data_IF_345917505417
#
_entry.id   IF_345917505417
#
_cell.length_a   1.000
_cell.length_b   1.000
_cell.length_c   1.000
_cell.angle_alpha   90.00
_cell.angle_beta   90.00
_cell.angle_gamma   90.00
#
_symmetry.space_group_name_H-M   'P 1'
#
loop_
_entity.id
_entity.type
_entity.pdbx_description
1 polymer ?
#
# COMPACT_ATOMS: atom_id res chain seq x y z
N UNK A 1 34.36 58.13 -8.82
CA UNK A 1 33.65 57.16 -10.15
C UNK A 1 33.75 55.44 -9.16
N UNK A 2 32.72 55.26 -9.27
CA UNK A 2 31.59 53.74 -9.68
C UNK A 2 32.67 52.45 -8.72
N UNK A 3 31.99 51.56 -8.45
CA UNK A 3 30.88 51.18 -8.31
C UNK A 3 30.38 50.06 -7.66
N UNK A 4 29.25 50.33 -6.93
CA UNK A 4 28.76 49.42 -6.19
C UNK A 4 28.68 48.40 -6.75
N UNK A 5 28.87 47.22 -5.71
CA UNK A 5 28.49 45.30 -6.71
C UNK A 5 27.34 45.50 -5.42
N UNK A 6 25.63 45.04 -6.04
CA UNK A 6 24.99 44.09 -5.40
C UNK A 6 25.29 42.65 -5.69
N UNK A 7 25.84 41.90 -4.54
CA UNK A 7 25.40 40.50 -4.95
C UNK A 7 24.49 39.96 -4.46
N UNK A 8 23.32 39.70 -5.39
CA UNK A 8 21.89 39.23 -5.07
C UNK A 8 22.36 37.59 -4.42
N UNK A 9 22.10 36.96 -3.28
CA UNK A 9 21.94 35.81 -2.83
C UNK A 9 20.91 34.91 -4.05
N UNK A 10 21.13 34.34 -4.61
CA UNK A 10 20.24 33.28 -5.38
C UNK A 10 19.78 32.32 -4.84
N UNK A 11 18.25 32.56 -4.23
CA UNK A 11 18.08 31.52 -3.44
C UNK A 11 17.31 30.38 -4.49
N UNK A 12 17.97 29.15 -4.09
CA UNK A 12 18.27 27.88 -4.51
C UNK A 12 16.89 27.08 -4.35
N UNK A 13 15.94 27.68 -5.58
CA UNK A 13 14.66 26.63 -5.27
C UNK A 13 15.12 25.12 -5.72
N UNK A 14 15.21 24.11 -5.46
CA UNK A 14 14.96 23.06 -5.47
C UNK A 14 13.94 22.67 -5.98
N UNK A 15 13.91 22.50 -8.02
CA UNK A 15 13.05 22.09 -8.57
C UNK A 15 12.70 20.68 -8.29
N UNK A 16 11.12 20.36 -8.19
CA UNK A 16 10.86 18.72 -8.44
C UNK A 16 10.76 18.78 -9.77
N UNK A 17 11.46 17.74 -9.57
CA UNK A 17 11.80 16.78 -11.24
C UNK A 17 10.34 16.59 -11.51
N UNK A 18 9.62 17.68 -12.32
CA UNK A 18 8.49 17.48 -13.23
C UNK A 18 8.28 15.97 -13.60
N UNK A 19 7.33 15.59 -13.86
CA UNK A 19 6.65 14.50 -14.72
C UNK A 19 6.82 14.93 -16.46
N UNK A 20 7.44 15.16 -16.74
CA UNK A 20 7.17 16.14 -18.23
C UNK A 20 6.34 14.72 -18.98
N UNK A 21 5.36 14.98 -19.87
CA UNK A 21 4.41 14.79 -20.90
C UNK A 21 5.74 14.80 -22.38
N UNK A 22 6.64 13.77 -21.84
CA UNK A 22 7.60 14.10 -23.20
C UNK A 22 7.34 12.22 -24.11
N UNK A 23 7.40 12.27 -24.99
CA UNK A 23 7.20 11.24 -26.04
C UNK A 23 8.19 9.48 -26.00
N UNK A 24 7.65 8.96 -25.35
CA UNK A 24 8.29 7.76 -25.92
C UNK A 24 9.60 7.19 -25.51
N UNK A 25 9.94 6.55 -24.51
CA UNK A 25 10.25 4.97 -24.00
C UNK A 25 9.45 3.81 -23.24
N UNK A 26 9.16 3.25 -23.59
CA UNK A 26 8.49 1.62 -23.16
C UNK A 26 8.49 1.23 -21.76
N UNK A 27 8.36 2.23 -20.76
CA UNK A 27 9.22 1.45 -19.34
C UNK A 27 8.58 2.56 -18.27
N UNK A 28 7.57 1.96 -18.00
CA UNK A 28 6.43 1.68 -17.00
C UNK A 28 6.64 2.66 -15.88
N UNK A 29 7.02 3.97 -15.66
CA UNK A 29 7.06 4.57 -14.29
C UNK A 29 5.49 5.33 -14.03
N UNK A 30 4.77 5.57 -15.14
CA UNK A 30 3.26 5.70 -15.25
C UNK A 30 2.60 4.27 -14.74
N UNK A 31 2.41 3.32 -15.50
CA UNK A 31 1.55 2.19 -15.14
C UNK A 31 1.71 1.33 -13.56
N UNK A 32 3.12 1.31 -13.02
CA UNK A 32 2.87 0.35 -11.84
C UNK A 32 2.21 1.87 -11.16
N UNK A 33 2.56 3.08 -10.80
CA UNK A 33 2.16 3.84 -10.08
C UNK A 33 0.72 3.86 -10.32
N UNK A 34 0.06 3.95 -11.48
CA UNK A 34 -1.37 3.84 -11.62
C UNK A 34 -1.72 1.93 -11.34
N UNK A 35 -1.20 1.42 -11.25
CA UNK A 35 -1.74 0.09 -10.25
C UNK A 35 -1.84 0.03 -9.05
N UNK A 36 -0.84 0.48 -8.44
CA UNK A 36 -0.48 1.00 -6.79
C UNK A 36 -1.85 1.57 -6.27
N UNK A 37 -2.30 2.46 -7.04
CA UNK A 37 -3.59 3.72 -6.85
C UNK A 37 -4.60 3.50 -6.81
N UNK A 38 -5.20 2.12 -7.64
CA UNK A 38 -6.32 1.55 -8.15
C UNK A 38 -6.04 0.50 -7.38
N UNK A 39 -5.24 -0.45 -6.12
CA UNK A 39 -5.61 -1.24 -5.12
C UNK A 39 -6.76 -1.26 -4.85
N UNK A 40 -7.62 -2.66 -5.04
CA UNK A 40 -9.11 -3.06 -4.26
C UNK A 40 -8.96 -3.39 -3.00
N UNK A 41 -9.25 -2.23 -1.73
CA UNK A 41 -9.02 -2.76 -0.44
C UNK A 41 -9.85 -4.57 -0.15
N UNK A 42 -9.17 -4.90 0.95
CA UNK A 42 -9.32 -6.25 1.83
C UNK A 42 -10.53 -5.87 2.71
N UNK A 43 -10.67 -5.14 3.19
CA UNK A 43 -11.55 -4.34 3.95
C UNK A 43 -12.04 -3.14 4.04
N UNK A 44 -13.15 -2.77 4.46
CA UNK A 44 -14.10 -1.38 4.04
C UNK A 44 -14.25 -1.05 5.42
N UNK A 45 -13.78 -0.04 6.11
CA UNK A 45 -14.18 0.17 7.82
C UNK A 45 -15.11 1.69 7.49
N UNK A 46 -15.66 1.91 8.49
CA UNK A 46 -16.54 3.32 8.48
C UNK A 46 -15.78 4.78 8.46
N UNK A 47 -14.25 4.27 9.95
CA UNK A 47 -13.80 5.76 10.05
C UNK A 47 -12.28 5.29 9.67
N UNK A 48 -11.38 6.17 9.68
CA UNK A 48 -10.19 6.14 9.81
C UNK A 48 -9.94 6.15 11.72
N UNK A 49 -8.74 6.08 12.04
CA UNK A 49 -7.74 6.24 13.32
C UNK A 49 -8.74 4.13 14.32
N UNK A 50 -8.85 3.44 13.56
CA UNK A 50 -9.04 2.48 13.98
C UNK A 50 -8.12 1.94 14.98
N UNK A 51 -8.28 1.07 15.71
CA UNK A 51 -7.09 0.27 16.19
C UNK A 51 -7.08 -1.11 15.91
N UNK A 52 -5.72 -1.95 16.18
CA UNK A 52 -5.02 -3.20 15.69
C UNK A 52 -4.95 -3.73 16.91
N UNK A 53 -5.60 -5.50 17.42
CA UNK A 53 -4.93 -5.92 17.70
C UNK A 53 -4.91 -7.60 17.11
N UNK A 54 -3.52 -7.85 17.56
CA UNK A 54 -2.78 -9.26 16.96
C UNK A 54 -3.77 -9.95 18.34
N UNK A 55 -5.10 -10.92 17.70
CA UNK A 55 -5.42 -11.73 18.92
C UNK A 55 -4.74 -12.87 19.17
N UNK A 56 -4.40 -13.38 17.85
CA UNK A 56 -3.56 -14.57 17.50
C UNK A 56 -2.19 -14.12 17.01
N UNK A 57 -1.00 -14.76 17.50
CA UNK A 57 0.23 -14.25 16.78
C UNK A 57 0.52 -14.49 15.14
N UNK A 58 0.78 -13.95 14.76
CA UNK A 58 1.24 -13.79 13.33
C UNK A 58 2.33 -14.70 12.93
N UNK A 59 1.96 -15.86 11.76
CA UNK A 59 3.17 -16.30 11.52
C UNK A 59 3.27 -16.25 9.31
N UNK A 60 4.55 -15.89 9.77
CA UNK A 60 4.60 -15.71 7.81
C UNK A 60 5.15 -16.96 7.21
N UNK A 61 4.94 -17.07 6.19
CA UNK A 61 5.56 -18.37 5.04
C UNK A 61 6.65 -17.94 4.59
N UNK A 62 7.32 -18.50 4.05
CA UNK A 62 8.90 -18.30 3.13
C UNK A 62 8.77 -17.09 1.85
N UNK A 63 6.94 -17.76 1.13
CA UNK A 63 6.87 -16.57 0.21
C UNK A 63 6.54 -15.42 1.01
N UNK A 64 6.16 -14.96 2.28
CA UNK A 64 6.15 -13.68 3.06
C UNK A 64 4.57 -13.41 3.32
N UNK A 65 3.92 -14.23 3.14
CA UNK A 65 2.17 -13.79 3.45
C UNK A 65 2.42 -14.45 4.64
N UNK A 66 1.59 -13.64 5.85
CA UNK A 66 0.52 -14.77 6.76
C UNK A 66 0.32 -16.07 6.65
N UNK A 67 0.18 -16.95 7.20
CA UNK A 67 -0.30 -18.31 7.50
C UNK A 67 -0.95 -18.71 8.62
N UNK A 68 -0.67 -17.90 9.49
CA UNK A 68 -1.43 -17.52 10.80
C UNK A 68 -1.32 -16.57 11.12
N UNK A 69 -2.48 -16.48 12.42
CA UNK A 69 -3.03 -15.34 13.32
C UNK A 69 -3.66 -14.39 13.48
N UNK A 70 -4.55 -14.04 13.75
CA UNK A 70 -5.73 -13.54 13.88
C UNK A 70 -5.80 -11.69 14.29
N UNK A 71 -6.06 -11.03 13.69
CA UNK A 71 -5.98 -9.41 13.23
C UNK A 71 -7.43 -9.17 13.15
N UNK A 72 -7.93 -8.23 14.92
CA UNK A 72 -9.07 -7.45 15.14
C UNK A 72 -8.57 -5.88 14.34
N UNK A 73 -9.66 -5.15 14.35
CA UNK A 73 -10.09 -3.62 13.50
C UNK A 73 -10.95 -3.36 14.37
N UNK A 74 -10.82 -2.72 15.54
CA UNK A 74 -11.70 -1.69 16.53
C UNK A 74 -11.80 -0.20 16.35
N UNK A 75 -12.80 0.15 16.47
CA UNK A 75 -13.13 1.70 16.35
C UNK A 75 -14.08 1.49 17.78
N UNK A 76 -13.15 2.69 18.31
CA UNK A 76 -14.21 2.80 20.20
C UNK A 76 -14.14 1.52 20.98
N UNK A 77 -13.62 0.73 20.84
CA UNK A 77 -13.09 -0.37 21.16
C UNK A 77 -14.01 -1.83 20.77
N UNK A 78 -15.03 -1.56 19.74
CA UNK A 78 -15.99 -2.52 19.26
C UNK A 78 -15.05 -3.08 17.85
N UNK A 79 -15.43 -4.07 18.29
CA UNK A 79 -14.60 -5.02 16.96
C UNK A 79 -15.28 -4.72 15.61
N UNK A 80 -14.88 -4.40 14.28
CA UNK A 80 -15.80 -4.12 13.13
C UNK A 80 -15.43 -4.85 12.06
N UNK A 81 -14.01 -5.56 11.98
CA UNK A 81 -13.79 -6.96 11.71
C UNK A 81 -12.64 -7.32 11.92
N UNK A 82 -12.73 -9.04 11.05
CA UNK A 82 -11.24 -9.61 12.13
C UNK A 82 -11.06 -10.23 10.37
N UNK A 83 -9.32 -10.24 10.59
CA UNK A 83 -8.91 -11.09 9.33
C UNK A 83 -8.35 -11.97 10.09
N UNK A 84 -8.70 -13.71 9.69
CA UNK A 84 -7.85 -14.58 10.21
C UNK A 84 -7.09 -15.30 9.01
N UNK A 85 -5.93 -15.57 9.60
CA UNK A 85 -5.27 -16.36 8.01
C UNK A 85 -4.96 -17.90 8.41
N UNK A 86 -5.59 -18.15 9.05
CA UNK A 86 -5.78 -19.68 9.12
C UNK A 86 -4.88 -20.30 10.37
N UNK A 87 -4.35 -21.50 10.35
CA UNK A 87 -3.86 -22.37 11.44
C UNK A 87 -1.87 -23.07 10.99
N UNK A 88 -1.61 -22.41 9.73
CA UNK A 88 -0.85 -22.54 8.96
C UNK A 88 -0.79 -23.40 8.16
N UNK A 89 -1.88 -24.06 7.95
CA UNK A 89 -2.38 -25.53 6.70
C UNK A 89 -2.68 -24.59 5.20
N UNK A 90 -3.24 -23.38 5.27
CA UNK A 90 -4.04 -23.03 4.52
C UNK A 90 -2.97 -22.35 3.72
N UNK A 91 -3.04 -22.15 2.18
CA UNK A 91 -2.48 -21.59 1.58
C UNK A 91 -2.66 -20.17 0.71
N UNK A 92 -2.06 -18.80 0.68
CA UNK A 92 -2.63 -17.80 0.18
C UNK A 92 -4.23 -17.18 0.17
N UNK A 93 -4.58 -17.64 1.35
CA UNK A 93 -6.03 -17.56 1.93
C UNK A 93 -6.15 -17.37 3.17
N UNK A 94 -6.98 -15.82 3.40
CA UNK A 94 -7.01 -15.39 4.73
C UNK A 94 -9.03 -15.39 4.99
N UNK A 95 -9.81 -15.63 5.56
CA UNK A 95 -10.73 -15.13 5.90
C UNK A 95 -10.95 -13.78 6.73
N UNK A 96 -12.40 -12.97 6.00
CA UNK A 96 -12.54 -11.74 7.09
C UNK A 96 -13.93 -11.63 7.27
N UNK A 97 -14.10 -11.06 8.22
CA UNK A 97 -15.60 -11.02 8.84
C UNK A 97 -15.78 -9.76 9.15
N UNK A 98 -17.31 -9.27 8.69
CA UNK A 98 -17.25 -7.53 8.41
C UNK A 98 -18.65 -7.55 8.75
N UNK A 99 -19.31 -7.11 10.01
CA UNK A 99 -21.29 -7.16 10.29
C UNK A 99 -21.36 -8.40 10.48
N UNK A 100 -20.49 -9.19 11.10
CA UNK A 100 -20.68 -10.89 10.66
C UNK A 100 -21.00 -11.54 10.09
N UNK A 101 -20.53 -11.23 8.99
CA UNK A 101 -20.33 -11.44 7.10
C UNK A 101 -19.44 -12.05 7.22
N UNK A 102 -18.64 -13.16 6.77
CA UNK A 102 -17.65 -14.02 6.43
C UNK A 102 -17.52 -14.25 5.07
N UNK A 103 -16.25 -13.78 4.76
CA UNK A 103 -15.51 -13.99 2.91
C UNK A 103 -14.57 -14.22 2.74
N UNK A 104 -13.88 -14.87 2.16
CA UNK A 104 -12.07 -15.14 2.14
C UNK A 104 -11.60 -13.65 1.35
N UNK A 105 -10.27 -13.82 1.63
CA UNK A 105 -9.13 -12.79 0.83
C UNK A 105 -8.18 -13.88 0.25
N UNK A 106 -8.07 -13.52 -0.86
CA UNK A 106 -6.89 -14.39 -2.05
C UNK A 106 -5.98 -13.49 -1.70
N UNK A 107 -4.62 -14.04 -1.00
CA UNK A 107 -3.59 -13.10 -0.57
C UNK A 107 -2.41 -13.56 -1.79
N UNK A 108 -2.95 -14.24 -2.53
CA UNK A 108 -1.90 -14.26 -4.07
C UNK A 108 -2.32 -13.99 -5.32
N UNK A 109 -2.35 -12.41 -5.75
CA UNK A 109 -3.38 -11.73 -6.99
C UNK A 109 -2.54 -11.74 -7.47
N UNK A 110 -3.33 -12.38 -8.99
CA UNK A 110 -2.91 -12.04 -10.32
C UNK A 110 -3.95 -11.66 -11.51
N UNK A 111 -3.83 -10.35 -12.04
CA UNK A 111 -4.56 -9.76 -13.49
C UNK A 111 -3.84 -10.42 -14.62
N UNK A 112 -5.07 -10.48 -15.59
CA UNK A 112 -4.47 -10.68 -16.77
C UNK A 112 -4.18 -9.35 -17.98
N UNK A 113 -4.35 -8.35 -17.11
CA UNK A 113 -3.94 -6.98 -17.38
C UNK A 113 -3.02 -6.55 -17.17
N UNK A 114 -2.53 -7.02 -16.14
CA UNK A 114 -1.00 -6.59 -15.49
C UNK A 114 0.27 -7.40 -15.17
N UNK A 115 1.47 -7.56 -15.74
CA UNK A 115 2.61 -8.36 -15.74
C UNK A 115 3.02 -8.45 -14.36
N UNK A 116 2.05 -7.96 -12.86
CA UNK A 116 2.64 -8.34 -11.71
C UNK A 116 1.79 -9.72 -11.19
N UNK A 117 2.56 -9.92 -10.52
CA UNK A 117 2.09 -11.01 -9.41
C UNK A 117 1.62 -10.14 -8.46
N UNK A 118 0.98 -10.34 -7.35
CA UNK A 118 1.26 -9.60 -5.94
C UNK A 118 0.67 -10.90 -5.18
N UNK A 119 1.86 -10.68 -4.19
CA UNK A 119 1.36 -11.17 -2.61
C UNK A 119 0.95 -9.87 -1.62
N UNK A 120 -0.61 -10.05 -0.56
CA UNK A 120 -1.19 -9.53 -0.07
C UNK A 120 -0.47 -10.12 1.00
N UNK A 121 0.44 -8.91 2.23
CA UNK A 121 1.08 -9.42 3.07
C UNK A 121 0.17 -9.07 4.51
N UNK A 122 0.01 -8.04 4.98
CA UNK A 122 -1.56 -7.22 5.43
C UNK A 122 -2.36 -6.90 4.60
N UNK A 123 -3.51 -6.92 4.91
CA UNK A 123 -4.65 -6.80 4.36
C UNK A 123 -4.46 -5.03 4.07
N UNK A 124 -5.24 -4.99 2.61
CA UNK A 124 -5.59 -3.14 2.09
C UNK A 124 -6.87 -2.77 2.81
N UNK A 125 -6.97 -1.89 3.64
CA UNK A 125 -8.07 -1.13 4.21
C UNK A 125 -7.76 0.26 3.80
N UNK A 126 -9.45 0.03 3.63
CA UNK A 126 -9.54 1.60 3.34
C UNK A 126 -11.14 1.87 4.10
N UNK A 127 -11.34 3.36 4.15
CA UNK A 127 -12.37 4.07 5.17
C UNK A 127 -13.16 4.62 4.54
N UNK A 128 -14.33 4.65 5.00
CA UNK A 128 -15.45 5.99 4.01
C UNK A 128 -14.81 7.24 4.29
N UNK A 129 -14.46 7.56 5.44
CA UNK A 129 -13.99 8.65 5.51
C UNK A 129 -13.02 9.25 4.80
N UNK A 130 -11.88 8.47 4.45
CA UNK A 130 -10.52 8.44 3.20
C UNK A 130 -10.78 8.34 1.78
N UNK A 131 -10.05 8.48 0.80
CA UNK A 131 -10.19 8.28 -0.37
C UNK A 131 -9.34 7.68 -0.75
N UNK A 132 -8.08 7.22 0.11
CA UNK A 132 -7.07 6.33 0.05
C UNK A 132 -6.93 5.00 0.29
N UNK A 133 -6.70 3.53 0.23
CA UNK A 133 -6.07 2.72 1.22
C UNK A 133 -5.41 3.13 2.13
N UNK A 134 -5.57 3.23 3.02
CA UNK A 134 -4.73 3.86 4.51
C UNK A 134 -4.23 2.58 5.42
N UNK A 135 -3.94 1.55 4.60
CA UNK A 135 -3.02 0.56 5.30
C UNK A 135 -2.93 -0.42 4.88
N UNK A 136 -1.75 -1.87 4.67
CA UNK A 136 -1.65 -2.41 4.31
C UNK A 136 -0.35 -2.60 3.41
N UNK A 137 0.00 -4.36 3.34
CA UNK A 137 1.77 -4.49 2.45
C UNK A 137 1.08 -5.22 1.31
N UNK A 138 1.75 -4.69 0.41
CA UNK A 138 1.75 -5.94 -0.86
C UNK A 138 2.98 -5.67 -1.65
N UNK A 139 3.38 -7.42 -1.77
CA UNK A 139 4.50 -7.37 -2.60
C UNK A 139 4.29 -7.51 -4.08
N UNK A 140 5.14 -7.08 -4.61
CA UNK A 140 4.74 -6.75 -6.17
C UNK A 140 6.10 -7.85 -7.29
N UNK A 141 6.06 -8.76 -7.98
CA UNK A 141 6.77 -9.61 -8.23
C UNK A 141 6.32 -9.16 -9.94
N UNK A 142 7.05 -9.71 -11.10
CA UNK A 142 7.45 -9.93 -12.42
C UNK A 142 8.02 -11.27 -12.82
N UNK A 143 7.55 -12.31 -12.69
CA UNK A 143 7.19 -13.59 -12.98
C UNK A 143 7.33 -13.95 -11.54
N UNK A 144 9.05 -14.25 -11.12
CA UNK A 144 9.61 -14.84 -9.78
C UNK A 144 10.01 -13.97 -9.07
N UNK A 145 10.49 -12.71 -9.67
CA UNK A 145 11.80 -11.80 -9.37
C UNK A 145 10.24 -10.80 -8.31
N UNK A 146 10.96 -10.57 -7.34
CA UNK A 146 10.55 -9.74 -6.45
C UNK A 146 11.16 -8.10 -7.04
N UNK A 147 10.22 -7.17 -7.38
CA UNK A 147 10.17 -6.09 -7.92
C UNK A 147 9.95 -5.04 -7.26
N UNK A 148 8.91 -4.84 -6.38
CA UNK A 148 8.59 -4.04 -4.95
C UNK A 148 7.68 -4.75 -4.05
N UNK A 149 8.00 -3.67 -2.73
CA UNK A 149 7.10 -3.72 -1.52
C UNK A 149 6.58 -2.27 -2.05
N UNK A 150 4.78 -2.64 -1.52
CA UNK A 150 4.11 -1.42 -1.08
C UNK A 150 3.51 -1.58 0.16
N UNK A 151 3.92 -0.43 1.18
CA UNK A 151 3.63 0.03 2.32
C UNK A 151 2.45 1.15 2.11
N UNK A 152 0.98 0.89 2.44
CA UNK A 152 -0.17 1.95 2.22
C UNK A 152 -0.08 2.70 3.64
N UNK A 153 0.60 2.31 4.77
CA UNK A 153 0.68 3.27 5.69
C UNK A 153 -0.01 2.77 7.18
N UNK A 154 -0.13 2.91 8.33
CA UNK A 154 -0.93 2.39 9.82
C UNK A 154 -2.38 2.59 9.61
N UNK A 155 -3.10 2.76 8.80
CA UNK A 155 -4.41 3.19 9.47
C UNK A 155 -4.54 4.78 9.70
N UNK A 156 -3.88 5.44 9.71
CA UNK A 156 -3.92 7.66 9.01
C UNK A 156 -4.28 7.47 8.01
N UNK A 157 -5.27 8.38 7.78
CA UNK A 157 -6.10 8.50 6.52
C UNK A 157 -5.25 10.53 5.97
N UNK A 158 -4.24 9.74 5.26
CA UNK A 158 -3.31 10.67 4.32
C UNK A 158 -3.09 9.78 3.06
N UNK A 159 -2.35 10.93 2.29
CA UNK A 159 -2.37 10.29 0.83
C UNK A 159 -0.79 9.39 0.43
N UNK A 160 -0.32 9.11 1.51
CA UNK A 160 1.28 9.08 1.44
C UNK A 160 1.61 7.34 1.63
N UNK A 161 1.97 6.38 0.58
CA UNK A 161 2.40 5.50 0.55
C UNK A 161 3.86 5.37 0.20
N UNK A 162 4.72 4.37 1.15
CA UNK A 162 6.44 3.73 0.43
C UNK A 162 6.49 2.82 -0.02
N UNK A 163 7.48 3.13 -0.96
CA UNK A 163 7.87 1.84 -2.15
C UNK A 163 9.06 1.22 -1.64
N UNK A 164 9.53 -0.23 -1.45
CA UNK A 164 10.81 -0.46 -1.07
C UNK A 164 11.09 -1.20 -2.28
N UNK A 165 12.16 -0.93 -3.20
CA UNK A 165 12.87 -1.93 -4.23
C UNK A 165 14.10 -2.56 -3.46
N UNK A 166 15.27 -2.91 -4.64
CA UNK A 166 16.49 -3.54 -4.17
C UNK A 166 16.93 -2.42 -4.01
N UNK A 167 17.18 -1.53 -4.34
CA UNK A 167 17.81 -0.35 -4.65
C UNK A 167 17.46 1.07 -3.76
N UNK A 168 16.27 1.05 -3.45
CA UNK A 168 15.28 2.18 -3.36
C UNK A 168 14.56 2.10 -2.32
N UNK A 169 13.96 3.60 -1.68
CA UNK A 169 13.18 3.55 -0.74
C UNK A 169 12.53 4.84 -0.77
N UNK A 170 11.21 4.82 -1.31
CA UNK A 170 10.93 6.24 -1.67
C UNK A 170 9.23 6.24 -1.25
N UNK A 171 9.02 7.77 -0.71
CA UNK A 171 7.60 7.74 -0.26
C UNK A 171 6.64 8.67 -1.45
N UNK A 172 5.46 8.30 -1.76
CA UNK A 172 4.74 9.07 -2.69
C UNK A 172 3.42 9.42 -2.61
N UNK A 173 2.74 9.96 -3.41
CA UNK A 173 1.39 10.41 -3.19
C UNK A 173 0.94 9.54 -3.67
N UNK A 174 -0.63 8.71 -3.34
CA UNK A 174 -1.56 8.14 -4.20
C UNK A 174 -2.91 8.80 -4.26
N UNK A 175 -2.76 10.44 -4.04
CA UNK A 175 -3.55 10.86 -4.60
C UNK A 175 -3.16 11.47 -6.50
N UNK A 176 -4.46 11.34 -7.18
CA UNK A 176 -4.06 11.18 -8.46
C UNK A 176 -3.65 13.11 -8.90
N UNK A 177 -2.63 13.33 -9.69
CA UNK A 177 -1.99 14.82 -9.93
C UNK A 177 -3.36 14.81 -10.80
N UNK A 178 -3.85 16.57 -10.81
CA UNK A 178 -4.76 16.68 -11.77
C UNK A 178 -4.08 17.13 -13.21
#
# INVERSE_FOLDING_TARGET
>A
MKKVVLSAAVLAVVGFTSCEKGTTSPGNVCGFTQEVANEDASLRLANSGYTTDVTRQLVSSDEGHYTEGTIEYRIDGKVEAVVDFGDGTQDFVATKTEDGQTSSIDLKQSKKSSKYKKIIVKPLVKTVDCDYIVEGIIKYFEGKKWVATIDYGDGTCDEWATKKTADDFTKFSLAKKK
#
